data_IF_918062174629
#
_entry.id   IF_918062174629
#
_cell.length_a   1.000
_cell.length_b   1.000
_cell.length_c   1.000
_cell.angle_alpha   90.00
_cell.angle_beta   90.00
_cell.angle_gamma   90.00
#
_symmetry.space_group_name_H-M   'P 1'
#
loop_
_entity.id
_entity.type
_entity.pdbx_description
1 polymer ?
#
# COMPACT_ATOMS: atom_id res chain seq x y z
N UNK A 1 32.88 -7.43 -28.76
CA UNK A 1 31.46 -7.06 -28.22
C UNK A 1 31.84 -7.35 -26.50
N UNK A 2 31.35 -6.30 -26.07
CA UNK A 2 31.65 -5.75 -24.26
C UNK A 2 31.13 -6.36 -23.34
N UNK A 3 31.72 -7.92 -23.30
CA UNK A 3 30.85 -8.66 -22.39
C UNK A 3 29.84 -7.96 -20.86
N UNK A 4 30.92 -7.02 -20.51
CA UNK A 4 30.52 -5.85 -19.13
C UNK A 4 29.03 -5.25 -19.59
N UNK A 5 29.19 -5.03 -20.60
CA UNK A 5 27.96 -3.97 -21.31
C UNK A 5 26.44 -4.42 -21.75
N UNK A 6 27.03 -5.73 -21.87
CA UNK A 6 26.30 -6.93 -21.91
C UNK A 6 24.97 -7.15 -20.51
N UNK A 7 25.90 -7.49 -19.78
CA UNK A 7 25.64 -8.02 -18.15
C UNK A 7 25.08 -6.70 -17.81
N UNK A 8 25.94 -5.81 -17.54
CA UNK A 8 24.80 -4.43 -17.11
C UNK A 8 23.75 -3.93 -17.63
N UNK A 9 23.40 -4.20 -18.88
CA UNK A 9 22.09 -4.44 -19.45
C UNK A 9 21.06 -5.71 -19.02
N UNK A 10 21.60 -6.28 -18.89
CA UNK A 10 20.96 -7.84 -18.25
C UNK A 10 20.34 -7.20 -16.96
N UNK A 11 21.53 -6.73 -16.43
CA UNK A 11 21.33 -6.42 -14.89
C UNK A 11 20.23 -5.27 -14.18
N UNK A 12 20.26 -4.11 -15.80
CA UNK A 12 19.10 -3.00 -15.58
C UNK A 12 17.88 -3.18 -15.82
N UNK A 13 17.48 -4.40 -17.01
CA UNK A 13 16.69 -4.74 -17.27
C UNK A 13 15.60 -5.48 -16.13
N UNK A 14 16.28 -6.32 -15.19
CA UNK A 14 15.71 -7.50 -13.88
C UNK A 14 15.76 -6.63 -13.22
N UNK A 15 16.61 -5.79 -12.97
CA UNK A 15 16.01 -4.49 -11.99
C UNK A 15 14.77 -3.60 -11.69
N UNK A 16 14.72 -3.91 -12.98
CA UNK A 16 13.50 -2.43 -13.69
C UNK A 16 12.34 -3.56 -13.50
N UNK A 17 12.19 -4.65 -13.54
CA UNK A 17 11.17 -5.78 -13.97
C UNK A 17 10.94 -6.14 -12.07
N UNK A 18 11.53 -6.08 -11.10
CA UNK A 18 11.69 -6.74 -10.23
C UNK A 18 11.14 -5.08 -9.68
N UNK A 19 11.89 -4.08 -9.62
CA UNK A 19 11.13 -2.65 -9.25
C UNK A 19 9.08 -2.68 -9.67
N UNK A 20 9.36 -2.61 -10.57
CA UNK A 20 7.60 -2.73 -11.18
C UNK A 20 6.88 -4.18 -10.26
N UNK A 21 7.15 -5.01 -10.14
CA UNK A 21 6.37 -6.36 -9.36
C UNK A 21 5.90 -5.71 -8.17
N UNK A 22 7.39 -5.38 -7.64
CA UNK A 22 7.10 -4.82 -6.06
C UNK A 22 6.01 -3.80 -6.26
N UNK A 23 6.15 -2.27 -6.71
CA UNK A 23 5.55 -1.40 -7.01
C UNK A 23 4.06 -1.73 -7.03
N UNK A 24 3.44 -2.43 -8.33
CA UNK A 24 2.07 -3.39 -8.37
C UNK A 24 1.61 -4.11 -7.50
N UNK A 25 2.46 -4.68 -6.89
CA UNK A 25 2.16 -5.47 -5.33
C UNK A 25 1.96 -5.02 -3.91
N UNK A 26 2.56 -3.73 -3.88
CA UNK A 26 2.65 -2.90 -2.94
C UNK A 26 1.39 -2.26 -2.61
N UNK A 27 1.05 -1.83 -4.31
CA UNK A 27 -0.26 -0.92 -4.52
C UNK A 27 -1.27 -1.98 -4.03
N UNK A 28 -1.67 -3.33 -4.43
CA UNK A 28 -2.51 -4.40 -3.79
C UNK A 28 -2.50 -4.27 -2.89
N UNK A 29 -1.80 -4.44 -2.17
CA UNK A 29 -1.61 -4.54 -1.04
C UNK A 29 -2.27 -3.61 -0.18
N UNK A 30 -1.55 -2.53 -0.37
CA UNK A 30 -2.53 -1.25 0.29
C UNK A 30 -3.97 -1.19 -0.19
N UNK A 31 -4.32 -1.66 -1.31
CA UNK A 31 -5.83 -1.46 -1.54
C UNK A 31 -6.78 -2.31 -0.85
N UNK A 32 -5.83 -3.33 -0.76
CA UNK A 32 -6.87 -4.51 0.17
C UNK A 32 -6.37 -4.24 2.02
N UNK A 33 -5.75 -3.26 2.06
CA UNK A 33 -5.74 -2.98 3.44
C UNK A 33 -7.03 -1.56 3.24
N UNK A 34 -7.20 -1.16 2.88
CA UNK A 34 -7.83 0.23 2.66
C UNK A 34 -9.35 -0.52 2.98
N UNK A 35 -9.54 -1.56 2.01
CA UNK A 35 -11.09 -2.71 2.18
C UNK A 35 -10.92 -2.59 3.68
N UNK A 36 -9.83 -3.81 3.93
CA UNK A 36 -10.34 -4.04 5.18
C UNK A 36 -10.34 -3.11 6.51
N UNK A 37 -9.93 -2.03 6.39
CA UNK A 37 -10.23 -0.96 7.21
C UNK A 37 -11.59 -0.48 7.08
N UNK A 38 -11.91 -0.04 5.90
CA UNK A 38 -13.25 0.37 5.56
C UNK A 38 -14.40 -0.55 5.96
N UNK A 39 -14.19 -1.81 5.65
CA UNK A 39 -15.35 -2.61 6.73
C UNK A 39 -15.55 -2.86 7.31
N UNK A 40 -14.37 -2.72 8.38
CA UNK A 40 -14.69 -2.65 10.32
C UNK A 40 -15.26 -1.03 10.40
N UNK A 41 -15.07 -0.15 9.43
CA UNK A 41 -15.79 0.85 10.30
C UNK A 41 -17.49 0.82 9.32
N UNK A 42 -17.62 -0.19 8.66
CA UNK A 42 -19.15 -0.28 8.04
C UNK A 42 -19.07 0.69 6.71
N UNK A 43 -18.23 1.11 6.14
CA UNK A 43 -18.44 2.04 5.20
C UNK A 43 -19.37 1.26 4.29
N UNK A 44 -19.83 1.70 3.33
CA UNK A 44 -21.26 1.32 2.11
C UNK A 44 -20.22 1.02 0.96
N UNK A 45 -20.46 -0.09 -0.15
CA UNK A 45 -19.63 -0.13 -1.38
C UNK A 45 -18.93 1.23 -1.89
N UNK A 46 -19.27 2.22 -2.20
CA UNK A 46 -19.25 3.03 -2.41
C UNK A 46 -18.20 3.78 -1.73
N UNK A 47 -18.15 4.31 -0.87
CA UNK A 47 -17.15 4.68 0.12
C UNK A 47 -15.81 3.75 0.86
N UNK A 48 -16.15 2.60 0.80
CA UNK A 48 -15.02 1.21 0.72
C UNK A 48 -14.39 1.40 -0.58
N UNK A 49 -14.94 1.68 -2.08
CA UNK A 49 -14.12 2.12 -3.04
C UNK A 49 -13.05 3.03 -2.65
N UNK A 50 -14.04 4.27 -2.39
CA UNK A 50 -13.28 5.20 -2.56
C UNK A 50 -11.61 5.36 -1.59
N UNK A 51 -12.53 4.84 -0.60
CA UNK A 51 -11.17 4.84 0.74
C UNK A 51 -9.89 3.61 0.40
N UNK A 52 -10.37 2.75 -0.51
CA UNK A 52 -9.68 1.95 -1.02
C UNK A 52 -8.43 2.69 -2.01
N UNK A 53 -9.05 3.29 -2.60
CA UNK A 53 -8.10 4.10 -3.39
C UNK A 53 -7.66 5.48 -2.99
N UNK A 54 -7.56 5.95 -2.13
CA UNK A 54 -6.63 6.40 -1.07
C UNK A 54 -5.98 6.10 -0.56
N UNK A 55 -5.66 4.96 -0.59
CA UNK A 55 -4.47 3.60 -0.04
C UNK A 55 -3.42 3.72 -1.20
N UNK A 56 -4.22 3.54 -2.32
CA UNK A 56 -3.42 3.89 -3.61
C UNK A 56 -2.65 4.97 -3.65
N UNK A 57 -3.53 6.00 -3.60
CA UNK A 57 -2.72 7.36 -3.33
C UNK A 57 -1.72 7.47 -2.64
N UNK A 58 -1.52 7.09 -1.55
CA UNK A 58 -0.92 6.87 -0.88
C UNK A 58 0.41 6.40 -0.93
N UNK A 59 0.49 5.21 -1.73
CA UNK A 59 2.01 4.63 -2.25
C UNK A 59 2.16 5.54 -3.59
N UNK A 60 1.39 6.32 -4.35
CA UNK A 60 2.09 6.99 -5.60
C UNK A 60 2.99 8.41 -5.09
N UNK A 61 2.41 8.87 -3.44
CA UNK A 61 2.95 9.73 -2.67
C UNK A 61 4.23 9.04 -2.05
N UNK A 62 4.61 8.20 -2.33
CA UNK A 62 5.84 7.32 -1.35
C UNK A 62 5.72 7.48 0.50
N UNK A 63 4.53 7.40 0.80
CA UNK A 63 3.97 7.72 2.11
C UNK A 63 5.08 7.10 2.79
N UNK A 64 5.41 5.97 2.95
CA UNK A 64 6.01 4.63 3.71
C UNK A 64 4.63 3.94 4.60
N UNK A 65 5.48 2.96 4.98
CA UNK A 65 4.23 2.13 5.98
C UNK A 65 3.43 2.86 7.05
N UNK A 66 4.59 3.91 7.70
CA UNK A 66 3.90 4.50 8.48
C UNK A 66 2.71 5.57 8.61
N UNK A 67 2.90 5.86 7.12
CA UNK A 67 1.40 6.87 7.08
C UNK A 67 -0.07 6.71 6.57
N UNK A 68 0.48 4.98 6.01
CA UNK A 68 -0.71 3.94 6.61
C UNK A 68 -1.32 3.99 7.66
N UNK A 69 -0.87 3.41 8.55
CA UNK A 69 -0.98 3.29 10.02
C UNK A 69 -1.60 4.32 10.67
N UNK A 70 -1.14 5.78 10.44
CA UNK A 70 -1.44 7.24 10.66
C UNK A 70 -2.70 7.03 10.70
N UNK A 71 -3.04 6.99 9.05
CA UNK A 71 -4.60 7.00 8.69
C UNK A 71 -4.95 6.22 9.54
N UNK A 72 -5.04 4.98 8.94
CA UNK A 72 -6.36 4.09 9.63
C UNK A 72 -6.58 4.39 11.22
N UNK A 73 -5.46 4.77 12.26
CA UNK A 73 -5.87 4.62 13.70
C UNK A 73 -6.68 5.67 13.59
N UNK A 74 -6.42 7.45 12.69
CA UNK A 74 -6.88 7.92 12.66
C UNK A 74 -8.36 8.01 12.32
N UNK A 75 -8.89 7.11 10.86
CA UNK A 75 -10.03 7.12 10.53
C UNK A 75 -10.92 6.25 11.59
N UNK A 76 -10.20 5.11 12.35
CA UNK A 76 -11.26 3.99 13.49
C UNK A 76 -11.36 4.91 14.69
N UNK A 77 -10.32 6.00 14.94
CA UNK A 77 -10.86 6.51 16.14
C UNK A 77 -11.98 7.41 15.83
N UNK A 78 -12.17 8.44 14.41
CA UNK A 78 -13.12 8.86 14.24
C UNK A 78 -14.15 7.76 13.76
N UNK A 79 -14.56 6.99 13.30
CA UNK A 79 -15.36 6.05 13.19
C UNK A 79 -15.52 4.78 14.84
N UNK A 80 -15.66 5.30 15.38
CA UNK A 80 -15.41 4.59 16.78
C UNK A 80 -15.27 3.25 16.92
N UNK A 81 -13.94 2.84 16.26
CA UNK A 81 -13.72 1.22 15.81
C UNK A 81 -12.40 1.38 16.58
N UNK A 82 -12.18 0.79 17.88
CA UNK A 82 -11.50 0.25 19.06
C UNK A 82 -10.50 -0.46 17.89
N UNK A 83 -9.55 -0.30 18.01
CA UNK A 83 -8.13 -1.46 17.74
C UNK A 83 -6.48 -0.29 17.88
N UNK A 84 -5.63 -1.20 18.85
CA UNK A 84 -4.87 -0.95 19.09
C UNK A 84 -3.85 -0.61 18.20
N UNK A 85 -3.01 0.54 18.13
CA UNK A 85 -1.92 0.43 16.63
C UNK A 85 -0.85 -0.80 16.53
N UNK A 86 -0.32 -1.38 17.43
CA UNK A 86 0.03 -2.76 17.29
C UNK A 86 -0.45 -3.82 16.70
N UNK A 87 -2.05 -3.78 16.77
CA UNK A 87 -2.23 -4.44 16.05
C UNK A 87 -2.97 -4.02 14.27
N UNK A 88 -3.09 -3.04 14.51
CA UNK A 88 -2.72 -2.29 12.92
C UNK A 88 -1.71 -2.09 11.98
N UNK A 89 -0.54 -2.53 12.85
CA UNK A 89 0.93 -2.54 12.00
C UNK A 89 1.04 -4.04 12.01
N UNK A 90 0.53 -4.87 12.36
CA UNK A 90 0.57 -6.07 11.76
C UNK A 90 -0.29 -6.44 10.88
N UNK A 91 -0.96 -5.73 10.15
CA UNK A 91 -1.76 -6.00 9.05
C UNK A 91 -1.05 -5.34 7.73
N UNK A 92 -0.01 -4.54 8.40
CA UNK A 92 0.87 -3.86 6.77
C UNK A 92 1.18 -4.67 6.63
#
# INVERSE_FOLDING_TARGET
MDALQELTKAQENKFKHEQDLLFKAKVRRNRMLGIWAANLMNLNQNDTEKYADAFVELHLKDTGRQKLCDKILSDFNYAGVHKSEHRIERMI
#
